data_IF_525474409196
#
_entry.id   IF_525474409196
#
_cell.length_a   1.000
_cell.length_b   1.000
_cell.length_c   1.000
_cell.angle_alpha   90.00
_cell.angle_beta   90.00
_cell.angle_gamma   90.00
#
_symmetry.space_group_name_H-M   'P 1'
#
loop_
_entity.id
_entity.type
_entity.pdbx_description
1 polymer ?
#
# COMPACT_ATOMS: atom_id res chain seq x y z
N UNK A 1 -2.95 0.56 2.36
CA UNK A 1 -3.39 1.75 1.87
C UNK A 1 -1.81 1.87 1.03
N UNK A 2 -2.02 2.82 -0.20
CA UNK A 2 -1.01 2.80 -0.49
C UNK A 2 -0.82 4.04 -1.07
N UNK A 3 0.52 4.74 -1.49
CA UNK A 3 0.99 6.59 -2.18
C UNK A 3 0.24 6.00 -3.69
N UNK A 4 0.08 7.24 -3.57
CA UNK A 4 -0.69 7.55 -5.40
C UNK A 4 0.90 7.98 -6.40
N UNK A 5 1.88 8.52 -5.98
CA UNK A 5 2.98 8.09 -7.00
C UNK A 5 4.00 7.32 -6.58
N UNK A 6 4.68 6.84 -7.74
CA UNK A 6 5.96 5.27 -7.06
C UNK A 6 6.94 6.27 -6.48
N UNK A 7 7.57 5.30 -5.62
CA UNK A 7 8.42 5.45 -4.57
C UNK A 7 9.51 6.20 -5.19
N UNK A 8 10.75 6.51 -4.80
CA UNK A 8 11.87 7.28 -5.20
C UNK A 8 12.27 7.41 -3.70
N UNK A 9 13.90 7.18 -3.66
CA UNK A 9 14.79 7.72 -2.10
C UNK A 9 15.87 8.74 -2.35
N UNK A 10 15.12 9.58 -3.72
CA UNK A 10 15.99 10.94 -3.86
C UNK A 10 15.69 11.99 -3.19
N UNK A 11 16.75 12.48 -2.40
CA UNK A 11 16.30 13.79 -1.48
C UNK A 11 15.22 14.53 -2.57
N UNK A 12 15.44 14.63 -3.63
CA UNK A 12 14.41 15.74 -4.25
C UNK A 12 13.07 15.38 -4.00
N UNK A 13 12.99 14.07 -3.84
CA UNK A 13 11.37 13.83 -3.49
C UNK A 13 10.46 13.66 -2.54
N UNK A 14 11.36 13.75 -1.19
CA UNK A 14 11.21 14.63 0.20
C UNK A 14 9.71 14.87 0.38
N UNK A 15 9.92 15.96 -0.46
CA UNK A 15 8.69 17.27 -0.19
C UNK A 15 7.42 16.75 -0.89
N UNK A 16 7.56 15.84 -1.98
CA UNK A 16 6.01 14.85 -2.78
C UNK A 16 5.21 14.14 -1.49
N UNK A 17 4.56 14.77 -1.22
CA UNK A 17 3.39 14.08 -0.13
C UNK A 17 2.91 12.94 -0.66
N UNK A 18 2.62 12.59 -1.72
CA UNK A 18 2.25 11.90 -2.65
C UNK A 18 2.53 10.34 -2.69
N UNK A 19 3.99 10.21 -2.63
CA UNK A 19 4.81 9.24 -2.81
C UNK A 19 5.16 8.67 -1.26
N UNK A 20 5.54 9.57 -0.08
CA UNK A 20 5.82 9.15 1.10
C UNK A 20 4.71 8.96 1.74
N UNK A 21 4.02 9.51 2.09
CA UNK A 21 2.57 9.27 2.70
C UNK A 21 1.67 8.22 1.60
N UNK A 22 1.24 7.83 3.22
CA UNK A 22 -0.17 6.63 2.49
C UNK A 22 -1.68 7.13 2.76
N UNK A 23 -1.31 7.77 3.54
CA UNK A 23 -2.83 8.28 3.89
C UNK A 23 -3.92 8.38 2.99
N UNK A 24 -4.84 8.20 3.16
CA UNK A 24 -6.14 8.13 2.23
C UNK A 24 -6.51 9.85 2.13
N UNK A 25 -6.85 10.26 3.03
CA UNK A 25 -6.90 11.87 3.46
C UNK A 25 -6.19 12.82 2.32
N UNK A 26 -4.82 12.35 1.99
CA UNK A 26 -3.85 13.02 1.17
C UNK A 26 -3.90 12.11 -0.46
N UNK A 27 -3.45 11.17 -0.23
CA UNK A 27 -3.46 10.69 -1.61
C UNK A 27 -4.99 10.67 -2.69
N UNK A 28 -6.43 10.86 -1.88
CA UNK A 28 -7.16 11.19 -2.65
C UNK A 28 -7.38 12.31 -3.73
N UNK A 29 -6.39 12.80 -3.15
CA UNK A 29 -6.40 14.55 -4.27
C UNK A 29 -5.61 14.49 -5.28
N UNK A 30 -4.66 13.08 -5.61
CA UNK A 30 -3.78 13.20 -6.56
C UNK A 30 -4.52 12.64 -7.61
N UNK A 31 -4.05 12.95 -8.79
CA UNK A 31 -4.98 12.94 -10.15
C UNK A 31 -4.33 11.23 -10.53
N UNK A 32 -3.68 10.69 -10.19
CA UNK A 32 -2.62 9.21 -10.38
C UNK A 32 -3.77 8.51 -9.49
N UNK A 33 -4.45 8.98 -8.42
CA UNK A 33 -5.61 8.18 -7.43
C UNK A 33 -6.45 7.23 -8.37
N UNK A 34 -6.01 6.00 -8.17
CA UNK A 34 -6.89 4.88 -8.36
C UNK A 34 -7.93 4.20 -7.71
N UNK A 35 -9.32 4.37 -7.45
CA UNK A 35 -9.90 3.36 -6.09
C UNK A 35 -9.88 1.97 -6.77
N UNK A 36 -10.15 0.95 -5.98
CA UNK A 36 -10.81 -0.06 -6.36
C UNK A 36 -11.59 -0.35 -6.26
N UNK A 37 -12.28 -1.10 -7.10
CA UNK A 37 -13.91 -1.39 -7.27
C UNK A 37 -14.35 -2.60 -6.87
N UNK A 38 -12.94 -3.68 -6.99
CA UNK A 38 -13.69 -4.60 -6.36
C UNK A 38 -12.05 -5.32 -5.35
N UNK A 39 -12.96 -5.89 -4.39
CA UNK A 39 -12.93 -6.06 -3.35
C UNK A 39 -11.49 -7.45 -3.42
N UNK A 40 -11.39 -8.32 -4.31
CA UNK A 40 -10.67 -9.27 -4.65
C UNK A 40 -9.55 -8.91 -5.56
N UNK A 41 -9.51 -7.59 -6.30
CA UNK A 41 -8.83 -7.43 -7.15
C UNK A 41 -7.52 -6.72 -6.28
N UNK A 42 -6.32 -6.50 -7.04
CA UNK A 42 -4.97 -6.08 -6.31
C UNK A 42 -4.80 -4.91 -7.33
N UNK A 43 -5.67 -4.01 -7.26
CA UNK A 43 -5.90 -3.23 -8.08
C UNK A 43 -6.48 -1.73 -7.43
N UNK A 44 -5.78 -0.47 -7.79
CA UNK A 44 -5.68 0.82 -7.32
C UNK A 44 -4.67 0.92 -6.03
N UNK A 45 -5.28 1.83 -5.01
CA UNK A 45 -4.44 2.56 -3.62
C UNK A 45 -4.96 2.41 -2.48
N UNK A 46 -5.53 0.95 -2.71
CA UNK A 46 -6.83 0.71 -1.24
C UNK A 46 -7.04 -0.88 -1.65
N UNK A 47 -6.22 -1.73 -1.11
CA UNK A 47 -6.41 -3.40 -1.03
C UNK A 47 -7.26 -3.54 0.41
N UNK A 48 -7.96 -4.79 0.06
CA UNK A 48 -8.14 -5.60 1.38
C UNK A 48 -7.28 -6.14 1.97
N UNK A 49 -6.98 -6.41 3.30
CA UNK A 49 -5.75 -7.40 3.68
C UNK A 49 -5.75 -8.96 2.88
N UNK A 50 -6.99 -9.74 2.90
CA UNK A 50 -6.81 -10.83 1.59
C UNK A 50 -6.26 -10.45 0.62
N UNK A 51 -6.32 -9.56 0.21
CA UNK A 51 -5.60 -8.89 -1.33
C UNK A 51 -4.39 -9.20 -1.56
N UNK A 52 -3.89 -8.38 -0.34
CA UNK A 52 -2.48 -7.91 0.12
C UNK A 52 -1.96 -9.35 0.11
N UNK A 53 -2.28 -9.96 1.45
CA UNK A 53 -1.83 -11.43 1.85
C UNK A 53 -1.78 -12.83 0.36
N UNK A 54 -2.61 -12.65 -0.19
CA UNK A 54 -2.38 -13.45 -1.33
C UNK A 54 -1.33 -12.52 -2.40
N UNK A 55 -1.57 -11.34 -2.56
CA UNK A 55 -0.09 -10.81 -3.31
C UNK A 55 0.84 -11.64 -2.30
N UNK A 56 1.54 -11.03 -1.52
CA UNK A 56 2.54 -11.22 -1.10
C UNK A 56 2.68 -12.56 -0.92
N UNK A 57 2.06 -13.58 -0.88
CA UNK A 57 2.24 -15.72 -1.03
C UNK A 57 2.55 -15.81 -2.26
N UNK A 58 2.10 -14.97 -3.14
CA UNK A 58 2.47 -15.38 -4.43
C UNK A 58 3.91 -14.99 -5.00
N UNK A 59 4.25 -13.78 -4.34
CA UNK A 59 6.04 -13.64 -4.18
C UNK A 59 6.72 -13.80 -2.86
N UNK A 60 6.57 -14.89 -2.33
CA UNK A 60 7.10 -16.38 -1.67
C UNK A 60 8.13 -15.53 0.09
N UNK A 61 6.78 -14.75 0.09
CA UNK A 61 6.77 -13.83 1.18
C UNK A 61 6.58 -14.68 2.68
N UNK A 62 6.90 -14.84 3.85
CA UNK A 62 6.49 -15.76 4.88
C UNK A 62 5.26 -14.93 5.14
N UNK A 63 4.00 -14.47 4.96
CA UNK A 63 2.94 -14.54 5.90
C UNK A 63 2.16 -14.58 6.70
N UNK A 64 3.19 -15.76 7.48
CA UNK A 64 2.15 -15.86 8.73
C UNK A 64 3.44 -15.58 9.80
N UNK A 65 4.70 -15.27 9.67
CA UNK A 65 5.73 -14.36 10.43
C UNK A 65 5.48 -12.90 10.55
N UNK A 66 5.14 -12.51 9.87
CA UNK A 66 4.73 -11.20 9.19
C UNK A 66 3.25 -10.95 10.38
N UNK A 67 2.84 -12.20 10.10
CA UNK A 67 1.46 -11.55 10.94
C UNK A 67 1.34 -12.03 12.21
N UNK A 68 2.28 -13.20 13.14
CA UNK A 68 2.76 -12.91 14.14
C UNK A 68 3.68 -11.89 14.77
N UNK A 69 4.39 -11.49 14.04
CA UNK A 69 4.79 -10.29 14.68
C UNK A 69 4.38 -8.56 14.68
N UNK A 70 3.26 -9.02 13.59
CA UNK A 70 2.03 -7.65 14.24
C UNK A 70 1.38 -7.89 15.22
N UNK A 71 1.27 -9.44 15.65
CA UNK A 71 -0.01 -9.52 16.77
C UNK A 71 0.71 -9.33 18.23
N UNK A 72 1.86 -9.50 18.22
CA UNK A 72 3.22 -9.25 19.60
C UNK A 72 3.16 -7.70 19.82
N UNK A 73 3.04 -7.28 18.59
CA UNK A 73 2.89 -5.36 18.56
C UNK A 73 1.62 -4.74 19.56
N UNK A 74 0.55 -5.53 19.29
CA UNK A 74 -0.97 -5.25 20.30
C UNK A 74 -0.87 -5.95 21.25
#
# INVERSE_FOLDING_TARGET
RFASRKYSSSVKSLSDRFMHLTNYSINRYNSEYKSNNDHGACTGHKWSLKALWTYLKKRDVDIVDVWERIKDLI
#
